data_IF_298958539840
#
_entry.id   IF_298958539840
#
_cell.length_a   1.000
_cell.length_b   1.000
_cell.length_c   1.000
_cell.angle_alpha   90.00
_cell.angle_beta   90.00
_cell.angle_gamma   90.00
#
_symmetry.space_group_name_H-M   'P 1'
#
loop_
_entity.id
_entity.type
_entity.pdbx_description
1 polymer ?
#
# COMPACT_ATOMS: atom_id res chain seq x y z
N UNK A 1 -6.47 -13.39 -23.62
CA UNK A 1 -6.99 -12.20 -22.61
C UNK A 1 -5.82 -10.90 -23.32
N UNK A 2 -5.07 -11.33 -23.18
CA UNK A 2 -3.80 -9.80 -22.96
C UNK A 2 -3.89 -10.09 -24.82
N UNK A 3 -3.85 -10.99 -25.73
CA UNK A 3 -3.32 -10.72 -27.08
C UNK A 3 -4.06 -10.34 -27.92
N UNK A 4 -5.81 -9.82 -27.15
CA UNK A 4 -6.49 -9.03 -27.98
C UNK A 4 -6.32 -7.49 -27.80
N UNK A 5 -6.05 -7.33 -26.69
CA UNK A 5 -5.96 -5.82 -26.18
C UNK A 5 -4.58 -4.90 -26.68
N UNK A 6 -3.33 -6.23 -27.07
CA UNK A 6 -2.05 -5.08 -27.79
C UNK A 6 -2.47 -4.67 -28.89
N UNK A 7 -3.57 -4.77 -29.94
CA UNK A 7 -4.15 -4.63 -30.92
C UNK A 7 -4.62 -2.89 -30.91
N UNK A 8 -5.48 -2.84 -29.46
CA UNK A 8 -6.01 -1.59 -28.93
C UNK A 8 -5.16 -0.83 -28.16
N UNK A 9 -3.95 -1.09 -27.52
CA UNK A 9 -2.83 -0.37 -27.44
C UNK A 9 -1.93 0.67 -28.79
N UNK A 10 -2.49 0.40 -29.82
CA UNK A 10 -2.05 1.10 -30.92
C UNK A 10 -2.49 2.44 -31.26
N UNK A 11 -3.76 2.83 -30.95
CA UNK A 11 -5.37 3.27 -30.53
C UNK A 11 -4.49 4.88 -30.61
N UNK A 12 -3.78 5.03 -28.93
CA UNK A 12 -3.21 5.96 -28.52
C UNK A 12 -2.06 6.21 -29.35
N UNK A 13 -1.52 5.81 -30.00
CA UNK A 13 -0.69 6.52 -30.91
C UNK A 13 -0.56 6.86 -32.18
N UNK A 14 -1.65 7.81 -31.93
CA UNK A 14 -1.50 8.32 -33.66
C UNK A 14 -0.93 9.97 -34.12
N UNK A 15 -0.33 10.61 -33.05
CA UNK A 15 0.73 11.87 -33.64
C UNK A 15 2.00 11.95 -33.37
N UNK A 16 2.72 10.61 -32.07
CA UNK A 16 3.96 10.88 -31.89
C UNK A 16 4.89 9.34 -32.31
N UNK A 17 5.97 9.34 -32.93
CA UNK A 17 6.81 8.20 -32.88
C UNK A 17 7.08 7.51 -31.70
N UNK A 18 6.59 7.30 -30.83
CA UNK A 18 7.15 6.61 -29.90
C UNK A 18 6.47 5.24 -29.66
N UNK A 19 6.45 4.31 -30.96
CA UNK A 19 5.88 3.00 -30.81
C UNK A 19 6.75 2.35 -29.45
N UNK A 20 5.86 1.76 -28.59
CA UNK A 20 6.27 0.90 -27.30
C UNK A 20 6.91 -0.19 -27.75
N UNK A 21 8.21 -0.42 -27.92
CA UNK A 21 8.90 -1.54 -28.05
C UNK A 21 8.24 -3.38 -27.40
N UNK A 22 8.42 -3.93 -28.07
CA UNK A 22 8.07 -5.70 -27.69
C UNK A 22 8.80 -6.05 -26.35
N UNK A 23 9.69 -5.39 -26.24
CA UNK A 23 11.00 -5.61 -24.88
C UNK A 23 10.15 -5.03 -23.84
N UNK A 24 9.87 -3.78 -23.90
CA UNK A 24 9.02 -2.63 -22.56
C UNK A 24 7.62 -3.75 -22.38
N UNK A 25 6.94 -4.19 -23.62
CA UNK A 25 6.03 -4.34 -23.12
C UNK A 25 5.87 -6.14 -22.06
N UNK A 26 6.75 -6.69 -22.74
CA UNK A 26 6.90 -7.98 -21.95
C UNK A 26 7.61 -7.97 -20.93
N UNK A 27 8.59 -6.92 -20.47
CA UNK A 27 9.15 -6.82 -19.52
C UNK A 27 8.27 -6.27 -18.72
N UNK A 28 7.19 -5.59 -18.81
CA UNK A 28 6.02 -4.78 -17.89
C UNK A 28 5.08 -5.33 -17.07
N UNK A 29 4.75 -6.81 -18.29
CA UNK A 29 4.24 -8.33 -17.96
C UNK A 29 4.59 -8.95 -16.69
N UNK A 30 6.29 -8.97 -17.41
CA UNK A 30 6.91 -9.81 -16.44
C UNK A 30 7.17 -9.34 -15.03
N UNK A 31 6.91 -8.08 -15.16
CA UNK A 31 7.59 -7.26 -13.41
C UNK A 31 5.71 -7.17 -12.94
N UNK A 32 4.84 -7.17 -13.57
CA UNK A 32 3.68 -7.47 -12.84
C UNK A 32 3.33 -9.02 -12.39
N UNK A 33 4.14 -9.53 -13.72
CA UNK A 33 3.97 -11.30 -12.75
C UNK A 33 4.69 -11.47 -11.12
N UNK A 34 5.80 -10.74 -11.71
CA UNK A 34 6.91 -10.62 -10.82
C UNK A 34 5.82 -10.19 -8.78
N UNK A 35 5.49 -9.21 -9.25
CA UNK A 35 5.02 -8.38 -7.97
C UNK A 35 3.63 -8.88 -7.44
N UNK A 36 2.78 -9.69 -8.59
CA UNK A 36 1.58 -10.94 -8.14
C UNK A 36 2.57 -11.93 -7.35
N UNK A 37 3.54 -12.47 -7.84
CA UNK A 37 4.48 -13.63 -7.07
C UNK A 37 4.89 -13.55 -5.47
N UNK A 38 4.90 -12.36 -5.72
CA UNK A 38 6.20 -11.76 -4.19
C UNK A 38 5.09 -11.14 -3.54
N UNK A 39 4.09 -10.41 -3.38
CA UNK A 39 3.54 -9.36 -3.20
C UNK A 39 1.81 -9.96 -2.72
N UNK A 40 1.84 -10.86 -3.57
CA UNK A 40 0.01 -10.96 -4.00
C UNK A 40 -0.33 -9.84 -4.79
N UNK A 41 0.22 -8.72 -4.89
CA UNK A 41 -0.45 -7.67 -5.57
C UNK A 41 -0.63 -8.11 -7.10
N UNK A 42 -2.21 -8.15 -7.72
CA UNK A 42 -2.13 -8.15 -9.10
C UNK A 42 -2.60 -7.05 -9.89
N UNK A 43 -1.88 -6.35 -10.50
CA UNK A 43 -1.95 -5.32 -11.74
C UNK A 43 -2.73 -5.59 -13.02
N UNK A 44 -3.25 -6.76 -13.34
CA UNK A 44 -3.75 -7.37 -14.48
C UNK A 44 -4.49 -6.97 -14.78
N UNK A 45 -5.89 -6.39 -14.47
CA UNK A 45 -6.67 -6.02 -14.44
C UNK A 45 -6.87 -4.08 -14.78
N UNK A 46 -5.45 -3.53 -14.09
CA UNK A 46 -5.25 -2.18 -14.19
C UNK A 46 -4.54 -1.81 -15.85
N UNK A 47 -5.37 -1.50 -16.68
CA UNK A 47 -4.63 -1.47 -18.55
C UNK A 47 -4.17 -0.06 -18.26
N UNK A 48 -4.52 0.92 -17.57
CA UNK A 48 -4.09 2.02 -17.27
C UNK A 48 -2.80 2.52 -17.00
N UNK A 49 -2.46 1.51 -15.40
CA UNK A 49 -1.10 1.50 -15.37
C UNK A 49 -0.42 0.83 -15.88
N UNK A 50 -0.86 -0.01 -16.96
CA UNK A 50 0.20 -0.86 -17.68
C UNK A 50 0.49 -0.38 -18.86
N UNK A 51 -0.36 0.61 -19.19
CA UNK A 51 0.08 1.74 -20.74
C UNK A 51 0.62 2.27 -19.95
N UNK A 52 0.77 3.15 -18.69
CA UNK A 52 1.31 4.72 -18.17
C UNK A 52 2.85 3.68 -17.92
N UNK A 53 3.29 2.30 -17.48
CA UNK A 53 3.92 2.20 -17.27
C UNK A 53 4.93 1.51 -18.40
N UNK A 54 4.36 1.19 -19.13
CA UNK A 54 4.76 1.25 -20.73
C UNK A 54 5.66 2.48 -21.26
N UNK A 55 5.00 3.41 -20.91
CA UNK A 55 5.26 4.66 -21.53
C UNK A 55 6.41 5.25 -20.44
N UNK A 56 6.20 5.23 -19.37
CA UNK A 56 7.46 5.68 -18.70
C UNK A 56 8.93 4.72 -18.77
N UNK A 57 8.40 3.56 -19.13
CA UNK A 57 9.57 2.44 -18.77
C UNK A 57 10.07 2.62 -20.30
N UNK A 58 9.89 2.54 -21.65
CA UNK A 58 10.58 2.52 -22.59
C UNK A 58 11.76 3.75 -22.54
N UNK A 59 11.34 5.52 -21.91
CA UNK A 59 12.76 5.98 -22.16
C UNK A 59 13.05 5.94 -21.07
N UNK A 60 12.88 5.30 -20.83
CA UNK A 60 13.77 5.23 -18.78
C UNK A 60 14.49 4.01 -19.43
N UNK A 61 14.39 2.90 -19.83
CA UNK A 61 15.49 1.61 -20.58
C UNK A 61 16.56 2.20 -21.48
N UNK A 62 16.04 2.86 -22.42
CA UNK A 62 17.13 4.34 -22.92
C UNK A 62 18.03 4.56 -22.35
N UNK A 63 17.89 5.31 -21.44
CA UNK A 63 18.51 6.16 -20.32
C UNK A 63 19.55 5.41 -19.82
N UNK A 64 18.90 4.22 -19.13
CA UNK A 64 19.66 3.04 -17.92
C UNK A 64 20.52 2.58 -18.65
N UNK A 65 20.64 1.96 -20.31
CA UNK A 65 21.67 1.49 -20.91
C UNK A 65 22.47 2.42 -21.18
N UNK A 66 21.77 3.39 -21.73
CA UNK A 66 22.93 4.83 -22.16
C UNK A 66 23.56 5.83 -21.06
N UNK A 67 23.96 5.21 -19.52
CA UNK A 67 23.82 5.48 -18.34
C UNK A 67 23.66 7.17 -18.07
N UNK A 68 22.55 7.86 -18.95
CA UNK A 68 22.00 9.38 -18.65
C UNK A 68 21.19 9.67 -17.55
N UNK A 69 21.77 10.13 -16.79
CA UNK A 69 21.06 10.33 -15.64
C UNK A 69 19.68 11.45 -15.50
N UNK A 70 18.69 11.07 -15.09
CA UNK A 70 17.64 11.60 -14.46
C UNK A 70 17.48 12.25 -12.98
N UNK A 71 17.52 13.59 -12.85
CA UNK A 71 17.13 14.24 -11.85
C UNK A 71 15.20 14.13 -11.47
N UNK A 72 15.14 13.89 -10.37
CA UNK A 72 13.85 13.96 -9.86
C UNK A 72 13.70 14.93 -8.36
N UNK A 73 13.05 15.95 -8.63
CA UNK A 73 13.30 17.02 -7.77
C UNK A 73 11.76 16.82 -6.80
N UNK A 74 10.96 16.00 -7.03
CA UNK A 74 10.31 15.38 -5.48
C UNK A 74 10.41 13.73 -4.62
N UNK A 75 11.84 13.96 -5.03
CA UNK A 75 11.95 12.27 -4.35
C UNK A 75 11.59 12.10 -2.86
N UNK A 76 12.34 13.23 -2.47
CA UNK A 76 11.99 13.25 -0.70
C UNK A 76 10.57 13.26 -0.76
N UNK A 77 9.67 13.99 -1.23
CA UNK A 77 8.67 14.07 -1.21
C UNK A 77 8.02 12.36 -1.32
N UNK A 78 8.08 12.20 -2.70
CA UNK A 78 7.64 11.00 -2.77
C UNK A 78 7.56 9.74 -2.01
N UNK A 79 9.02 9.81 -1.52
CA UNK A 79 9.78 9.12 -0.38
C UNK A 79 8.62 8.96 0.82
N UNK A 80 8.33 10.58 1.33
CA UNK A 80 7.41 10.71 2.74
C UNK A 80 6.25 10.44 2.53
N UNK A 81 5.44 11.21 1.43
CA UNK A 81 4.23 10.60 1.17
C UNK A 81 3.47 9.61 0.56
N UNK A 82 3.99 8.85 -0.13
CA UNK A 82 4.00 7.58 -0.66
C UNK A 82 4.98 6.43 -0.66
N UNK A 83 5.25 6.07 0.93
CA UNK A 83 6.50 5.01 1.01
C UNK A 83 5.93 3.58 0.56
N UNK A 84 4.95 3.15 0.41
CA UNK A 84 4.54 2.46 -0.23
C UNK A 84 4.71 2.23 -1.38
N UNK A 85 3.53 2.87 -2.51
CA UNK A 85 4.80 2.85 -4.28
C UNK A 85 6.04 3.09 -3.76
N UNK A 86 6.84 3.60 -3.09
CA UNK A 86 8.18 3.89 -3.49
C UNK A 86 9.02 2.43 -2.89
N UNK A 87 8.56 1.55 -1.90
CA UNK A 87 8.83 0.06 -1.55
C UNK A 87 8.60 -0.74 -2.47
N UNK A 88 7.82 -0.70 -3.03
CA UNK A 88 7.16 -1.48 -4.54
C UNK A 88 8.22 -1.24 -5.70
N UNK A 89 8.76 0.09 -5.56
CA UNK A 89 9.49 0.70 -6.98
C UNK A 89 10.70 0.36 -6.63
N UNK A 90 11.45 0.48 -5.37
CA UNK A 90 12.21 -0.27 -5.08
C UNK A 90 12.53 -1.48 -6.06
N UNK A 91 11.90 -2.58 -5.49
CA UNK A 91 11.70 -3.71 -5.63
C UNK A 91 11.47 -4.26 -7.00
N UNK A 92 11.04 -3.07 -7.75
CA UNK A 92 11.18 -3.29 -9.38
C UNK A 92 12.02 -2.96 -10.04
N UNK A 93 12.42 -1.98 -9.06
CA UNK A 93 14.07 -1.53 -10.42
C UNK A 93 14.98 -2.65 -9.79
N UNK A 94 15.06 -2.88 -8.82
CA UNK A 94 16.67 -3.80 -8.58
C UNK A 94 15.77 -5.11 -9.20
N UNK A 95 14.46 -5.62 -9.50
CA UNK A 95 14.14 -6.86 -10.43
C UNK A 95 14.70 -6.33 -12.02
N UNK A 96 14.36 -5.22 -12.78
CA UNK A 96 14.69 -4.85 -13.86
C UNK A 96 16.04 -4.42 -13.67
N UNK A 97 16.51 -3.90 -12.99
CA UNK A 97 18.35 -3.65 -12.87
C UNK A 97 19.16 -5.28 -13.45
N UNK A 98 18.38 -6.57 -12.75
CA UNK A 98 19.43 -7.45 -13.00
C UNK A 98 18.99 -7.98 -14.52
N UNK A 99 18.03 -7.45 -14.87
CA UNK A 99 17.47 -8.46 -16.45
C UNK A 99 17.95 -7.31 -17.64
N UNK A 100 17.87 -5.94 -16.87
CA UNK A 100 18.70 -5.11 -18.08
C UNK A 100 20.03 -4.85 -17.79
N UNK A 101 20.64 -5.69 -17.01
CA UNK A 101 22.31 -5.92 -16.42
C UNK A 101 22.85 -4.09 -16.38
N UNK A 102 21.90 -3.36 -15.73
CA UNK A 102 22.28 -1.83 -15.50
C UNK A 102 21.33 -1.48 -14.15
N UNK A 103 22.32 -0.35 -13.22
CA UNK A 103 21.65 0.46 -12.62
C UNK A 103 20.61 1.18 -12.85
N UNK A 104 19.91 1.22 -11.99
CA UNK A 104 18.99 1.93 -11.36
C UNK A 104 18.83 2.78 -10.55
N UNK A 105 18.98 4.23 -10.73
CA UNK A 105 19.18 5.54 -9.41
C UNK A 105 17.46 5.28 -8.75
N UNK A 106 17.80 5.86 -7.80
CA UNK A 106 16.37 6.30 -6.94
C UNK A 106 15.59 7.47 -7.54
N UNK A 107 16.10 8.02 -8.80
CA UNK A 107 15.27 9.13 -9.34
C UNK A 107 14.64 8.62 -10.26
N UNK A 108 15.00 7.59 -11.28
CA UNK A 108 13.56 6.74 -11.73
C UNK A 108 12.90 5.44 -10.65
N UNK A 109 13.41 5.24 -9.77
CA UNK A 109 12.31 4.77 -8.73
C UNK A 109 11.76 5.44 -7.88
N UNK A 110 12.03 6.70 -7.39
CA UNK A 110 10.63 8.02 -7.31
C UNK A 110 9.98 8.40 -8.56
N UNK A 111 9.95 8.22 -9.81
CA UNK A 111 8.66 8.44 -10.77
C UNK A 111 8.46 6.67 -11.31
N UNK A 112 8.52 5.37 -10.79
CA UNK A 112 8.18 4.48 -11.14
C UNK A 112 7.14 4.35 -9.81
N UNK A 113 7.51 4.93 -8.68
CA UNK A 113 6.57 5.01 -7.51
C UNK A 113 5.32 5.62 -7.51
N UNK A 114 5.33 6.77 -8.49
CA UNK A 114 4.09 7.76 -8.70
C UNK A 114 3.29 6.71 -9.66
N UNK A 115 3.40 5.78 -10.34
CA UNK A 115 2.78 5.13 -11.09
C UNK A 115 1.94 4.22 -9.84
N UNK A 116 3.12 3.30 -8.91
CA UNK A 116 2.39 2.41 -8.28
C UNK A 116 1.43 3.21 -7.19
N UNK A 117 2.09 4.37 -6.45
CA UNK A 117 1.39 4.53 -5.72
C UNK A 117 -0.13 4.72 -5.99
N UNK A 118 -0.26 5.48 -7.25
CA UNK A 118 -1.91 6.21 -7.76
C UNK A 118 -2.66 4.40 -7.72
N UNK A 119 -1.64 3.55 -8.48
CA UNK A 119 -2.65 2.11 -8.58
C UNK A 119 -2.86 1.08 -7.13
N UNK A 120 -1.83 1.10 -5.89
CA UNK A 120 -1.97 0.89 -4.90
C UNK A 120 -3.32 1.49 -3.94
N UNK A 121 -3.35 3.16 -4.19
CA UNK A 121 -4.58 3.82 -4.18
C UNK A 121 -6.31 3.43 -4.47
N UNK A 122 -5.69 3.25 -5.66
CA UNK A 122 -6.97 2.45 -6.37
C UNK A 122 -7.86 0.96 -6.10
N UNK A 123 -6.59 0.50 -5.47
CA UNK A 123 -7.48 -1.02 -5.18
C UNK A 123 -7.88 -1.18 -4.10
N UNK A 124 -8.64 -2.15 -4.02
CA UNK A 124 -9.71 -2.63 -2.86
C UNK A 124 -8.77 -2.63 -1.49
N UNK A 125 -8.93 -1.55 -0.47
CA UNK A 125 -8.13 -1.62 0.58
C UNK A 125 -8.95 -2.85 1.02
N UNK A 126 -8.38 -3.97 1.80
CA UNK A 126 -8.60 -4.84 3.05
C UNK A 126 -9.49 -4.05 3.99
N UNK A 127 -10.41 -4.25 4.05
CA UNK A 127 -11.46 -3.18 4.56
C UNK A 127 -12.51 -2.41 4.40
N UNK A 128 -12.72 -1.75 3.37
CA UNK A 128 -13.63 -1.04 2.42
C UNK A 128 -14.86 -2.20 2.80
N UNK A 129 -15.50 -1.10 3.44
CA UNK A 129 -17.07 -1.36 3.78
C UNK A 129 -18.49 -1.08 2.89
N UNK A 130 -18.98 -2.12 2.75
CA UNK A 130 -20.51 -1.88 2.12
C UNK A 130 -21.32 -0.84 2.23
N UNK A 131 -21.56 0.41 2.48
CA UNK A 131 -22.66 0.95 3.43
C UNK A 131 -23.56 0.92 2.80
N UNK A 132 -24.61 1.12 3.62
CA UNK A 132 -25.98 1.48 3.46
C UNK A 132 -26.53 2.61 4.38
N UNK A 133 -27.01 3.72 3.29
CA UNK A 133 -27.19 5.34 3.92
C UNK A 133 -28.79 5.16 3.48
N UNK A 134 -29.54 5.23 5.03
CA UNK A 134 -30.68 5.28 5.10
C UNK A 134 -31.48 6.90 5.92
N UNK A 135 -32.31 7.08 5.08
CA UNK A 135 -32.99 8.47 4.73
C UNK A 135 -34.46 8.35 5.23
N UNK A 136 -35.35 9.47 5.39
CA UNK A 136 -35.96 9.79 5.88
C UNK A 136 -36.92 9.41 4.83
N UNK A 137 -37.08 10.57 3.77
CA UNK A 137 -37.48 11.11 2.69
C UNK A 137 -36.64 11.63 2.06
N UNK A 138 -36.87 11.46 0.68
CA UNK A 138 -36.37 12.76 -0.39
C UNK A 138 -34.97 12.39 -0.83
N UNK A 139 -35.06 12.57 -2.34
CA UNK A 139 -33.59 12.27 -3.56
C UNK A 139 -32.84 13.33 -2.59
N UNK A 140 -32.78 14.28 -2.07
CA UNK A 140 -31.95 15.40 -1.92
C UNK A 140 -30.96 14.76 -0.75
N UNK A 141 -31.89 14.66 0.18
CA UNK A 141 -31.20 14.41 1.44
C UNK A 141 -29.78 12.97 1.40
N UNK A 142 -30.75 11.89 0.75
CA UNK A 142 -29.91 10.72 0.20
C UNK A 142 -28.81 11.16 -0.69
N UNK A 143 -28.68 12.33 -1.74
CA UNK A 143 -28.36 12.33 -2.10
C UNK A 143 -26.75 13.29 -1.66
N UNK A 144 -27.55 14.29 -1.05
CA UNK A 144 -26.29 14.86 0.28
C UNK A 144 -25.32 14.03 1.16
N UNK A 145 -26.10 12.86 1.70
CA UNK A 145 -25.58 11.93 2.56
C UNK A 145 -24.46 11.19 1.91
N UNK A 146 -24.54 10.60 0.65
CA UNK A 146 -24.11 9.88 -0.04
C UNK A 146 -22.68 10.46 -0.65
N UNK A 147 -22.86 12.14 -1.32
CA UNK A 147 -21.49 12.84 -1.26
C UNK A 147 -20.87 12.87 -0.28
N UNK A 148 -21.47 13.46 0.70
CA UNK A 148 -20.49 13.76 2.23
C UNK A 148 -19.51 12.63 2.36
N UNK A 149 -20.04 11.04 2.29
CA UNK A 149 -19.65 9.81 2.96
C UNK A 149 -18.57 9.83 1.76
N UNK A 150 -18.76 9.79 0.50
CA UNK A 150 -17.57 9.59 -0.64
C UNK A 150 -16.52 10.26 -0.29
N UNK A 151 -16.82 11.45 -0.12
CA UNK A 151 -16.13 12.96 -0.14
C UNK A 151 -14.93 12.22 1.13
N UNK A 152 -15.21 12.09 2.24
CA UNK A 152 -14.89 12.09 3.52
C UNK A 152 -14.11 10.83 3.76
N UNK A 153 -14.75 9.43 3.06
CA UNK A 153 -14.64 8.24 3.10
C UNK A 153 -14.40 7.28 2.25
N UNK A 154 -14.08 7.75 0.80
CA UNK A 154 -14.29 7.37 -0.46
C UNK A 154 -13.32 6.31 -0.40
N UNK A 155 -12.46 6.22 -0.11
CA UNK A 155 -11.04 5.13 0.16
C UNK A 155 -11.69 4.11 1.09
N UNK A 156 -12.38 4.26 2.20
CA UNK A 156 -12.56 3.12 2.94
C UNK A 156 -13.69 2.48 2.75
N UNK A 157 -14.35 3.15 1.38
CA UNK A 157 -15.71 2.61 0.81
C UNK A 157 -15.59 1.62 -0.60
N UNK A 158 -16.52 0.33 -0.15
CA UNK A 158 -16.68 -0.17 -1.80
C UNK A 158 -17.61 0.29 -2.46
N UNK A 159 -18.82 0.22 -1.76
CA UNK A 159 -19.99 0.69 -2.31
C UNK A 159 -20.96 1.85 -1.23
N UNK A 160 -21.54 2.46 -2.03
CA UNK A 160 -22.63 2.98 -0.89
C UNK A 160 -24.07 3.16 -1.73
N UNK A 161 -24.96 2.40 -0.94
CA UNK A 161 -26.46 1.89 -1.41
C UNK A 161 -27.36 3.28 -0.69
N UNK A 162 -28.09 3.79 -1.17
CA UNK A 162 -29.43 4.62 -0.98
C UNK A 162 -30.25 3.79 -0.48
N UNK A 163 -30.92 4.29 0.52
CA UNK A 163 -32.16 3.78 0.54
C UNK A 163 -33.42 4.67 1.61
N UNK A 164 -34.75 4.65 1.28
CA UNK A 164 -35.84 4.97 2.14
C UNK A 164 -35.74 4.11 3.19
N UNK A 165 -36.07 4.65 4.58
CA UNK A 165 -36.63 4.04 5.35
C UNK A 165 -37.68 2.88 5.43
N UNK A 166 -38.31 3.16 4.77
CA UNK A 166 -39.79 2.21 4.19
C UNK A 166 -39.64 1.34 3.48
N UNK A 167 -38.14 1.59 2.33
CA UNK A 167 -37.82 0.30 1.53
C UNK A 167 -36.47 -0.86 2.53
N UNK A 168 -36.13 -0.40 3.91
CA UNK A 168 -35.25 -1.20 4.46
C UNK A 168 -35.95 -2.44 5.20
N UNK A 169 -37.26 -2.61 5.13
CA UNK A 169 -38.17 -3.50 5.70
C UNK A 169 -37.89 -4.69 4.36
N UNK A 170 -37.40 -4.32 3.38
CA UNK A 170 -37.58 -5.41 2.03
C UNK A 170 -36.20 -5.67 1.78
N UNK A 171 -34.70 -5.27 2.25
CA UNK A 171 -33.50 -5.04 2.12
C UNK A 171 -32.93 -6.56 2.76
N UNK A 172 -32.13 -7.43 2.31
CA UNK A 172 -31.28 -8.02 2.69
C UNK A 172 -30.03 -7.13 3.80
N UNK A 173 -30.12 -6.61 5.18
CA UNK A 173 -29.11 -5.71 5.76
C UNK A 173 -27.68 -6.47 5.97
N UNK A 174 -28.18 -8.08 5.74
CA UNK A 174 -26.63 -8.40 6.45
C UNK A 174 -25.24 -8.18 5.40
N UNK A 175 -25.60 -7.91 4.27
CA UNK A 175 -25.01 -7.42 2.84
C UNK A 175 -24.10 -6.03 3.18
N UNK A 176 -24.06 -5.34 3.81
CA UNK A 176 -23.88 -4.40 4.13
C UNK A 176 -22.65 -4.16 5.72
N UNK A 177 -21.85 -3.77 5.81
CA UNK A 177 -21.04 -3.55 6.82
C UNK A 177 -21.24 -2.28 7.87
N UNK A 178 -21.92 -1.12 7.56
CA UNK A 178 -22.22 -0.29 7.72
C UNK A 178 -23.60 0.20 7.47
N UNK A 179 -24.90 0.75 8.25
CA UNK A 179 -25.57 1.66 8.06
C UNK A 179 -25.89 2.50 8.78
N UNK A 180 -25.56 3.87 8.03
CA UNK A 180 -25.47 5.02 8.07
C UNK A 180 -26.67 6.14 8.15
N UNK A 181 -27.58 6.19 9.17
CA UNK A 181 -28.95 6.73 9.10
C UNK A 181 -29.35 8.09 9.35
N UNK A 182 -29.91 8.99 9.21
CA UNK A 182 -30.20 10.50 9.39
C UNK A 182 -31.66 10.62 10.26
N UNK A 183 -32.44 9.70 10.68
CA UNK A 183 -33.50 9.36 11.03
C UNK A 183 -33.51 7.98 12.44
N UNK A 184 -34.11 7.88 13.29
CA UNK A 184 -34.04 6.40 14.33
C UNK A 184 -34.29 5.14 13.28
N UNK A 185 -33.92 4.35 14.22
CA UNK A 185 -33.26 2.82 13.09
C UNK A 185 -33.72 2.44 13.58
N UNK A 186 -34.85 1.83 13.96
CA UNK A 186 -35.73 0.81 15.45
C UNK A 186 -35.76 -0.71 15.04
N UNK A 187 -35.32 -1.21 13.83
CA UNK A 187 -35.05 -2.43 13.33
C UNK A 187 -34.03 -3.33 14.29
N UNK A 188 -34.16 -4.19 14.10
CA UNK A 188 -33.25 -5.47 15.02
C UNK A 188 -32.09 -5.56 13.87
N UNK A 189 -30.86 -5.20 13.93
CA UNK A 189 -29.98 -6.23 13.04
C UNK A 189 -28.48 -6.20 13.40
N UNK A 190 -28.15 -7.14 13.01
CA UNK A 190 -26.33 -6.58 13.54
C UNK A 190 -25.21 -5.97 13.30
N UNK A 191 -25.79 -6.07 11.91
CA UNK A 191 -24.86 -4.60 11.27
C UNK A 191 -24.86 -3.54 11.76
N UNK A 192 -23.81 -2.52 12.64
CA UNK A 192 -22.95 -1.15 13.07
C UNK A 192 -24.04 -0.38 12.67
N UNK A 193 -25.19 0.80 13.06
CA UNK A 193 -25.78 1.24 12.74
C UNK A 193 -25.47 2.46 13.70
N UNK A 194 -24.92 3.93 12.75
CA UNK A 194 -24.71 4.97 13.56
C UNK A 194 -25.75 6.09 12.71
N UNK A 195 -26.26 6.42 13.55
CA UNK A 195 -27.16 7.94 12.84
C UNK A 195 -26.24 9.34 13.47
N UNK A 196 -26.96 10.29 11.87
CA UNK A 196 -26.03 11.47 11.73
C UNK A 196 -27.26 12.38 11.29
N UNK A 197 -26.81 13.46 10.66
CA UNK A 197 -27.13 14.93 10.97
C UNK A 197 -27.04 14.79 9.29
N UNK A 198 -27.64 15.11 7.97
CA UNK A 198 -27.58 15.18 6.87
C UNK A 198 -25.94 15.92 6.26
N UNK A 199 -25.41 16.95 7.13
CA UNK A 199 -24.38 17.71 6.66
C UNK A 199 -23.64 17.40 7.57
N UNK A 200 -23.59 16.34 8.29
CA UNK A 200 -22.31 15.71 9.13
C UNK A 200 -21.11 16.75 9.61
N UNK A 201 -22.25 16.50 11.09
CA UNK A 201 -20.96 17.34 12.11
C UNK A 201 -19.97 17.08 12.68
N UNK A 202 -19.05 17.52 13.29
CA UNK A 202 -17.71 17.32 13.85
C UNK A 202 -17.92 15.80 14.55
N UNK A 203 -18.79 15.67 15.11
CA UNK A 203 -19.14 14.75 16.27
C UNK A 203 -19.51 13.53 15.30
N UNK A 204 -20.38 13.89 14.05
CA UNK A 204 -20.43 12.62 13.03
C UNK A 204 -19.80 12.59 12.60
N UNK A 205 -18.52 12.74 12.15
CA UNK A 205 -17.41 12.57 11.13
C UNK A 205 -16.53 11.80 12.09
N UNK A 206 -16.41 11.97 13.42
CA UNK A 206 -15.89 11.67 14.70
C UNK A 206 -16.24 10.18 14.79
N UNK A 207 -17.26 10.02 14.96
CA UNK A 207 -18.37 8.12 14.98
C UNK A 207 -17.98 7.82 14.05
N UNK A 208 -18.06 7.98 12.52
CA UNK A 208 -17.75 7.54 11.50
C UNK A 208 -16.62 7.22 11.12
N UNK A 209 -15.37 7.75 11.05
CA UNK A 209 -14.00 7.64 11.45
C UNK A 209 -13.96 6.39 11.99
N UNK A 210 -14.00 6.55 13.87
CA UNK A 210 -14.44 5.49 14.24
C UNK A 210 -14.76 4.36 14.05
N UNK A 211 -16.02 4.31 12.96
CA UNK A 211 -16.78 3.28 12.04
C UNK A 211 -15.68 2.87 11.36
N UNK A 212 -15.61 3.21 10.88
CA UNK A 212 -14.51 3.19 9.45
C UNK A 212 -13.49 2.45 9.47
N UNK A 213 -12.60 2.99 11.15
CA UNK A 213 -11.55 2.68 11.16
C UNK A 213 -11.73 1.31 12.25
N UNK A 214 -12.77 0.93 12.42
CA UNK A 214 -13.23 -0.33 12.95
C UNK A 214 -13.41 -1.65 12.57
N UNK A 215 -12.56 -1.94 11.77
CA UNK A 215 -12.90 -2.89 10.99
C UNK A 215 -11.49 -3.99 12.07
N UNK A 216 -12.43 -4.62 13.10
CA UNK A 216 -11.70 -5.17 13.88
C UNK A 216 -10.51 -6.22 13.59
N UNK A 217 -10.49 -6.32 12.39
CA UNK A 217 -9.39 -7.84 11.96
C UNK A 217 -8.25 -6.61 11.36
N UNK A 218 -8.19 -5.36 11.12
CA UNK A 218 -6.98 -4.97 10.76
C UNK A 218 -6.13 -4.17 11.82
N UNK A 219 -6.83 -3.30 12.94
CA UNK A 219 -6.04 -3.31 13.80
C UNK A 219 -5.88 -4.13 14.59
N UNK A 220 -6.80 -5.18 14.81
CA UNK A 220 -6.17 -6.27 15.42
C UNK A 220 -5.02 -6.87 14.99
N UNK A 221 -4.64 -7.45 13.66
CA UNK A 221 -3.60 -8.10 13.02
C UNK A 221 -2.22 -6.79 12.85
N UNK A 222 -2.54 -5.60 12.93
CA UNK A 222 -1.27 -4.70 13.86
C UNK A 222 -1.01 -4.77 15.14
N UNK A 223 -2.16 -5.12 16.03
CA UNK A 223 -1.92 -5.08 17.00
C UNK A 223 -0.80 -6.79 17.74
N UNK A 224 -1.68 -7.59 16.72
CA UNK A 224 -0.77 -8.52 17.10
C UNK A 224 0.38 -8.79 16.62
N UNK A 225 1.21 -7.83 15.65
CA UNK A 225 2.56 -7.74 14.81
C UNK A 225 3.26 -7.21 16.12
N UNK A 226 2.48 -6.51 16.51
CA UNK A 226 3.52 -5.85 17.62
C UNK A 226 3.61 -6.99 18.99
N UNK A 227 4.80 -7.26 19.27
CA UNK A 227 5.07 -7.85 21.00
C UNK A 227 5.71 -6.68 21.64
N UNK A 228 5.61 -6.95 22.97
CA UNK A 228 6.42 -6.34 23.71
C UNK A 228 7.79 -7.23 23.87
N UNK A 229 7.57 -8.14 24.05
CA UNK A 229 9.28 -9.19 23.56
C UNK A 229 10.25 -8.16 22.54
N UNK A 230 9.66 -7.88 21.65
CA UNK A 230 10.62 -7.52 20.41
C UNK A 230 10.67 -6.07 21.02
N UNK A 231 10.53 -5.30 21.84
CA UNK A 231 10.70 -3.96 22.15
C UNK A 231 11.88 -3.65 22.76
N UNK A 232 13.10 -2.99 22.59
CA UNK A 232 13.93 -2.43 22.81
C UNK A 232 14.14 -1.21 23.41
N UNK A 233 13.81 -0.92 24.85
CA UNK A 233 14.34 0.69 25.38
C UNK A 233 15.60 0.91 25.66
N UNK A 234 16.09 2.20 25.07
CA UNK A 234 17.37 2.74 25.43
C UNK A 234 18.36 2.13 24.06
N UNK A 235 18.12 1.13 23.47
CA UNK A 235 18.86 1.04 22.36
C UNK A 235 20.66 1.20 21.99
N UNK A 236 21.30 0.66 22.63
CA UNK A 236 22.74 1.34 22.39
C UNK A 236 23.75 0.83 21.53
N UNK A 237 22.99 1.64 19.99
CA UNK A 237 23.81 1.36 18.73
C UNK A 237 24.26 2.89 18.42
N UNK A 238 25.55 2.46 17.54
CA UNK A 238 26.31 3.59 17.13
C UNK A 238 26.23 3.96 15.94
N UNK A 239 25.73 3.37 15.25
CA UNK A 239 25.31 3.16 13.74
C UNK A 239 24.22 2.49 13.50
N UNK A 240 23.02 2.58 11.74
CA UNK A 240 22.37 2.32 11.82
C UNK A 240 22.39 0.57 11.67
N UNK A 241 23.51 0.09 11.37
CA UNK A 241 23.66 -1.64 10.72
C UNK A 241 23.50 -1.74 12.21
N UNK A 242 24.29 -1.47 13.09
CA UNK A 242 24.10 -1.96 14.47
C UNK A 242 22.30 -2.32 15.99
N UNK A 243 21.67 -1.09 14.96
CA UNK A 243 20.16 -1.08 15.44
C UNK A 243 19.62 -2.04 15.07
N UNK A 244 20.08 -2.02 13.03
CA UNK A 244 19.07 -3.37 12.68
C UNK A 244 19.52 -4.53 13.13
N UNK A 245 21.11 -4.59 13.46
CA UNK A 245 21.42 -6.51 13.87
C UNK A 245 20.82 -6.22 15.42
N UNK A 246 20.99 -5.45 16.12
CA UNK A 246 20.37 -5.87 17.53
C UNK A 246 18.29 -6.00 17.49
N UNK A 247 17.68 -5.28 16.07
CA UNK A 247 16.47 -5.68 16.30
C UNK A 247 16.25 -7.14 15.84
N UNK A 248 17.39 -7.67 14.59
CA UNK A 248 16.62 -8.83 14.20
C UNK A 248 17.00 -9.95 15.40
N UNK A 249 18.49 -9.62 15.93
CA UNK A 249 18.71 -10.63 16.86
C UNK A 249 17.87 -10.59 18.18
N UNK A 250 16.58 -9.44 18.28
CA UNK A 250 15.36 -9.49 19.17
C UNK A 250 14.26 -10.80 18.79
N UNK A 251 14.46 -9.97 17.63
CA UNK A 251 12.83 -11.12 16.45
C UNK A 251 13.47 -12.17 16.71
N UNK A 252 14.78 -12.80 16.49
CA UNK A 252 14.91 -14.39 16.06
C UNK A 252 14.60 -14.60 17.72
N UNK A 253 14.88 -14.04 18.49
CA UNK A 253 14.48 -14.94 20.16
C UNK A 253 13.18 -15.44 20.31
N UNK A 254 12.17 -14.58 19.75
CA UNK A 254 11.09 -14.64 19.71
C UNK A 254 10.03 -14.92 18.79
N UNK A 255 10.84 -15.27 17.48
CA UNK A 255 10.40 -16.12 16.36
C UNK A 255 10.92 -16.83 15.67
N UNK A 256 10.93 -17.51 14.72
CA UNK A 256 11.73 -17.91 13.45
C UNK A 256 11.99 -17.19 12.55
N UNK A 257 13.26 -16.41 12.21
CA UNK A 257 13.64 -15.79 10.95
C UNK A 257 14.61 -16.15 10.69
N UNK A 258 13.99 -16.51 8.79
CA UNK A 258 15.53 -16.82 7.79
C UNK A 258 16.86 -16.50 8.26
N UNK A 259 17.96 -17.06 7.53
CA UNK A 259 18.90 -17.19 8.27
C UNK A 259 19.61 -15.75 7.44
N UNK A 260 18.94 -15.42 6.24
CA UNK A 260 19.04 -14.49 5.30
C UNK A 260 18.32 -12.90 5.92
N UNK A 261 17.80 -12.66 6.39
CA UNK A 261 16.56 -12.14 7.00
C UNK A 261 17.40 -11.05 7.10
N UNK A 262 18.51 -10.82 8.16
CA UNK A 262 19.25 -9.66 8.04
C UNK A 262 20.07 -9.20 7.04
N UNK A 263 20.55 -10.14 6.13
CA UNK A 263 21.40 -9.28 5.16
C UNK A 263 20.49 -9.10 4.15
N UNK A 264 18.78 -9.81 3.85
CA UNK A 264 18.24 -9.31 2.66
C UNK A 264 17.55 -7.63 3.40
N UNK A 265 17.53 -7.57 4.84
CA UNK A 265 17.20 -6.33 5.47
C UNK A 265 18.43 -5.19 5.06
N UNK A 266 19.63 -5.57 5.55
CA UNK A 266 20.71 -4.55 5.39
C UNK A 266 20.89 -4.27 3.46
N UNK A 267 20.54 -5.31 2.63
CA UNK A 267 20.79 -5.00 1.43
C UNK A 267 19.37 -3.90 1.16
N UNK A 268 18.40 -4.13 1.58
CA UNK A 268 17.55 -3.61 1.55
C UNK A 268 17.64 -1.56 1.49
N UNK A 269 18.22 -1.94 3.19
CA UNK A 269 18.24 -0.37 3.19
C UNK A 269 19.15 0.43 2.39
N UNK A 270 20.75 -0.23 1.75
CA UNK A 270 21.26 -0.09 0.74
C UNK A 270 21.19 0.16 -0.24
N UNK A 271 20.00 0.13 -0.77
CA UNK A 271 19.13 0.68 -2.09
C UNK A 271 18.78 1.91 -2.10
N UNK A 272 17.88 2.13 -0.83
CA UNK A 272 17.98 3.16 -0.81
C UNK A 272 16.95 3.24 0.96
N UNK A 273 17.28 4.44 1.65
CA UNK A 273 16.93 4.42 2.93
C UNK A 273 15.68 4.27 3.21
N UNK A 274 15.38 3.72 4.29
CA UNK A 274 13.97 2.86 4.90
C UNK A 274 13.47 4.68 5.53
N UNK A 275 14.09 5.62 5.57
CA UNK A 275 13.15 6.74 6.60
C UNK A 275 12.41 7.49 6.35
N UNK A 276 11.33 7.80 7.35
CA UNK A 276 10.40 8.44 6.62
C UNK A 276 10.11 9.61 7.42
N UNK A 277 10.95 10.14 7.88
CA UNK A 277 10.82 11.33 8.56
C UNK A 277 10.24 11.08 10.11
N UNK A 278 10.17 12.20 10.41
CA UNK A 278 10.11 12.30 12.16
C UNK A 278 10.53 11.77 12.75
N UNK A 279 12.37 12.05 12.52
CA UNK A 279 13.24 10.54 13.26
C UNK A 279 13.21 8.86 13.00
N UNK A 280 12.17 8.85 12.42
CA UNK A 280 12.00 7.29 12.31
C UNK A 280 12.39 6.88 10.81
N UNK A 281 12.71 5.18 11.26
CA UNK A 281 12.96 4.51 10.21
C UNK A 281 12.10 3.48 10.15
N UNK A 282 12.18 2.43 9.24
CA UNK A 282 10.88 1.55 8.78
C UNK A 282 12.06 0.32 8.27
N UNK A 283 13.03 -0.28 8.24
CA UNK A 283 13.88 -1.39 8.00
C UNK A 283 13.37 -2.23 7.62
N UNK A 284 13.53 -3.22 6.62
CA UNK A 284 12.62 -4.15 6.48
C UNK A 284 13.30 -5.29 5.18
N UNK A 285 13.04 -6.61 5.09
CA UNK A 285 14.01 -7.11 3.79
C UNK A 285 13.21 -7.12 2.79
N UNK A 286 14.28 -7.01 1.42
CA UNK A 286 13.83 -7.36 0.12
C UNK A 286 12.69 -8.26 -0.18
N UNK A 287 12.22 -9.22 0.41
CA UNK A 287 11.51 -10.39 0.85
C UNK A 287 10.53 -10.43 1.84
N UNK A 288 9.48 -10.96 1.57
CA UNK A 288 8.26 -11.71 2.48
C UNK A 288 8.97 -12.54 2.60
N UNK A 289 9.45 -12.63 3.74
CA UNK A 289 10.12 -14.20 4.50
C UNK A 289 9.52 -14.71 5.35
N UNK A 290 8.42 -14.34 6.51
CA UNK A 290 7.57 -14.76 7.40
C UNK A 290 6.48 -15.16 7.44
N UNK A 291 5.95 -16.14 8.52
CA UNK A 291 4.70 -17.20 8.37
C UNK A 291 3.60 -15.85 8.65
N UNK A 292 4.15 -14.80 10.14
CA UNK A 292 3.13 -14.31 10.02
C UNK A 292 3.84 -12.45 10.05
N UNK A 293 3.25 -11.36 9.96
CA UNK A 293 3.54 -10.22 10.01
C UNK A 293 4.05 -9.68 11.71
N UNK A 294 5.31 -9.32 11.57
CA UNK A 294 6.05 -9.00 12.89
C UNK A 294 6.52 -7.61 12.69
N UNK A 295 6.87 -6.73 14.04
CA UNK A 295 7.55 -5.19 14.19
C UNK A 295 8.14 -5.74 15.27
N UNK A 296 9.15 -5.71 15.35
CA UNK A 296 10.33 -5.40 16.38
C UNK A 296 10.44 -3.98 16.73
N UNK A 297 10.49 -3.36 17.56
CA UNK A 297 10.45 -1.60 17.56
C UNK A 297 11.90 -1.41 18.39
N UNK A 298 12.49 -0.23 18.27
CA UNK A 298 14.08 0.03 19.19
C UNK A 298 13.69 1.90 19.41
N UNK A 299 13.30 2.46 20.46
CA UNK A 299 13.78 3.75 21.12
C UNK A 299 15.53 3.46 21.59
N UNK A 300 16.33 4.27 20.54
CA UNK A 300 17.21 4.44 20.57
C UNK A 300 17.82 5.70 22.08
N UNK A 301 18.91 5.23 22.53
CA UNK A 301 19.45 5.89 23.50
C UNK A 301 20.05 7.65 23.19
N UNK A 302 20.56 7.18 21.96
CA UNK A 302 20.93 8.31 21.21
C UNK A 302 20.38 8.33 19.97
N UNK A 303 20.21 9.55 19.47
CA UNK A 303 20.01 10.07 17.90
C UNK A 303 21.08 8.84 16.79
N UNK A 304 21.17 8.12 15.74
CA UNK A 304 21.90 7.65 15.05
C UNK A 304 22.03 7.84 13.84
N UNK A 305 22.89 8.32 13.13
CA UNK A 305 23.01 9.07 11.38
C UNK A 305 22.63 7.56 10.66
N UNK A 306 21.37 7.65 9.96
CA UNK A 306 21.02 6.49 9.21
C UNK A 306 21.48 6.33 7.61
N UNK A 307 20.95 5.82 6.75
CA UNK A 307 21.79 5.36 5.73
C UNK A 307 21.69 6.67 4.41
N UNK A 308 21.00 7.61 4.85
CA UNK A 308 20.43 8.50 4.02
C UNK A 308 21.16 9.97 4.59
N UNK A 309 21.90 10.03 6.31
CA UNK A 309 22.41 10.78 6.69
C UNK A 309 21.52 11.51 7.50
N UNK A 310 20.19 11.34 7.35
CA UNK A 310 19.40 11.88 8.67
C UNK A 310 19.45 11.54 9.81
N UNK A 311 18.98 11.42 11.09
CA UNK A 311 19.35 11.37 12.21
C UNK A 311 18.05 10.44 13.05
N UNK A 312 18.11 9.28 13.31
CA UNK A 312 16.88 8.45 13.81
C UNK A 312 17.04 8.40 15.14
N UNK A 313 15.72 8.08 15.83
CA UNK A 313 15.70 8.26 17.31
C UNK A 313 15.09 6.84 17.33
N UNK A 314 13.75 6.59 15.88
CA UNK A 314 12.83 5.18 16.46
C UNK A 314 13.06 4.49 15.58
N UNK A 315 13.39 3.08 15.65
CA UNK A 315 13.60 1.33 14.40
C UNK A 315 12.44 1.10 14.72
N UNK A 316 11.57 0.62 13.25
CA UNK A 316 10.93 -0.11 13.52
C UNK A 316 10.98 -1.78 12.25
N UNK A 317 11.89 -2.03 12.55
CA UNK A 317 11.85 -3.39 11.66
C UNK A 317 10.60 -4.77 11.52
N UNK A 318 10.48 -4.64 10.40
CA UNK A 318 8.85 -5.14 9.81
C UNK A 318 9.43 -6.21 8.89
N UNK A 319 8.94 -7.14 9.84
CA UNK A 319 8.64 -9.02 8.86
C UNK A 319 7.26 -8.63 8.50
N UNK A 320 7.22 -9.32 7.17
CA UNK A 320 6.44 -9.35 6.21
C UNK A 320 6.28 -10.81 6.08
N UNK A 321 4.66 -11.10 6.54
CA UNK A 321 4.29 -12.52 5.93
C UNK A 321 4.33 -13.03 4.13
N UNK A 322 4.97 -14.20 4.31
CA UNK A 322 4.70 -14.62 2.85
C UNK A 322 3.62 -14.84 2.20
N UNK A 323 3.36 -14.23 1.00
CA UNK A 323 2.00 -14.34 0.40
C UNK A 323 2.18 -16.27 -0.46
N UNK A 324 0.98 -16.84 0.35
CA UNK A 324 0.82 -18.37 -0.27
C UNK A 324 -0.74 -17.52 -1.51
N UNK A 325 0.22 -18.24 -2.83
CA UNK A 325 -1.19 -18.24 -3.78
C UNK A 325 -1.99 -19.26 -4.24
N UNK A 326 -2.95 -18.92 -3.77
CA UNK A 326 -3.96 -19.98 -3.21
C UNK A 326 -4.29 -20.77 -4.82
N UNK A 327 -3.91 -20.62 -5.18
CA UNK A 327 -3.81 -21.18 -6.92
C UNK A 327 -2.97 -22.38 -7.37
N UNK A 328 -1.72 -23.14 -5.80
CA UNK A 328 -0.91 -23.84 -6.50
C UNK A 328 -1.52 -25.39 -6.12
N UNK A 329 -2.56 -25.51 -5.62
CA UNK A 329 -3.01 -26.42 -5.25
C UNK A 329 -4.01 -27.29 -6.57
N UNK A 330 -4.02 -26.55 -7.63
CA UNK A 330 -4.84 -27.67 -8.62
C UNK A 330 -4.15 -27.57 -9.80
N UNK A 331 -2.98 -29.36 -9.41
CA UNK A 331 -2.93 -29.65 -11.03
C UNK A 331 -3.59 -31.12 -10.83
#
# INVERSE_FOLDING_TARGET
FLQGNIQELRIFSREDENLISMETLNLVRDLFEEIRRHYGISFFDDMELFALMCMHMEPMIQRVRNGIPMRNPLLDTIKSENPNGYDLAVYACRWLSQRLNASIDENEMGYMALHFGIALDGMKKPGQKRVLAVCASGVGTSRMLKYNLEKLFGNSVESITTARMSEVTQMDLSEYDLIVTTVPFDYPVSTRVIQVGCFLSQSDQDALRNAFTASSDNADQLIRAFDPAMYIENGDAETWQQAVEQLCKGMSSCINIPDDFLKLTMDREMLSSTYIGNRCAVPHPTSVLLEENRIAVMHLKKPVVWSNGKRVEWVFLIGMKRYEDAGSDRL
#
